data_IF_851609895752
#
_entry.id   IF_851609895752
#
_cell.length_a   1.000
_cell.length_b   1.000
_cell.length_c   1.000
_cell.angle_alpha   90.00
_cell.angle_beta   90.00
_cell.angle_gamma   90.00
#
_symmetry.space_group_name_H-M   'P 1'
#
loop_
_entity.id
_entity.type
_entity.pdbx_description
1 polymer ?
#
# COMPACT_ATOMS: atom_id res chain seq x y z
N UNK A 1 45.38 -41.07 11.08
CA UNK A 1 45.94 -39.62 9.69
C UNK A 1 44.59 -39.00 9.14
N UNK A 2 44.61 -37.52 9.32
CA UNK A 2 43.63 -36.80 8.82
C UNK A 2 43.83 -37.40 7.22
N UNK A 3 42.47 -37.63 6.74
CA UNK A 3 42.03 -38.14 5.49
C UNK A 3 42.25 -36.84 4.46
N UNK A 4 43.21 -36.89 3.75
CA UNK A 4 43.62 -36.62 2.04
C UNK A 4 41.99 -35.23 2.02
N UNK A 5 42.38 -33.95 1.60
CA UNK A 5 40.94 -33.17 1.01
C UNK A 5 40.72 -34.22 -0.03
N UNK A 6 39.43 -34.12 -0.65
CA UNK A 6 38.98 -34.93 -2.03
C UNK A 6 38.99 -33.36 -2.95
N UNK A 7 40.23 -34.20 -4.05
CA UNK A 7 39.88 -33.06 -5.27
C UNK A 7 38.79 -32.32 -5.55
N UNK A 8 38.87 -31.26 -5.66
CA UNK A 8 37.98 -30.29 -5.89
C UNK A 8 37.16 -30.51 -7.24
N UNK A 9 35.86 -30.56 -6.06
CA UNK A 9 34.69 -30.77 -7.64
C UNK A 9 34.69 -29.38 -7.87
N UNK A 10 34.22 -28.72 -9.61
CA UNK A 10 34.20 -27.75 -10.25
C UNK A 10 32.97 -26.98 -9.63
N UNK A 11 33.26 -26.37 -9.22
CA UNK A 11 31.86 -24.75 -8.76
C UNK A 11 31.20 -24.56 -9.66
N UNK A 12 29.43 -24.46 -9.59
CA UNK A 12 29.28 -23.84 -10.71
C UNK A 12 28.95 -22.65 -11.39
N UNK A 13 29.97 -21.67 -10.74
CA UNK A 13 30.40 -20.40 -11.61
C UNK A 13 31.83 -20.64 -12.43
N UNK A 14 32.32 -21.92 -11.59
CA UNK A 14 33.42 -22.13 -13.24
C UNK A 14 33.11 -22.59 -14.40
N UNK A 15 31.48 -23.02 -14.37
CA UNK A 15 30.91 -23.32 -16.08
C UNK A 15 30.35 -22.30 -16.52
N UNK A 16 30.20 -20.76 -16.03
CA UNK A 16 30.32 -19.83 -16.63
C UNK A 16 31.54 -18.92 -16.80
N UNK A 17 32.21 -19.28 -18.04
CA UNK A 17 33.32 -18.76 -18.46
C UNK A 17 33.58 -17.37 -18.70
N UNK A 18 32.57 -16.27 -18.80
CA UNK A 18 32.38 -15.05 -19.09
C UNK A 18 33.10 -14.39 -17.70
N UNK A 19 32.01 -14.50 -16.69
CA UNK A 19 32.26 -14.35 -14.58
C UNK A 19 33.28 -14.93 -14.53
N UNK A 20 33.76 -16.56 -14.70
CA UNK A 20 34.91 -16.74 -14.26
C UNK A 20 36.20 -15.96 -14.25
N UNK A 21 36.61 -15.64 -15.74
CA UNK A 21 37.68 -15.24 -16.62
C UNK A 21 37.69 -13.81 -16.16
N UNK A 22 37.00 -13.02 -15.47
CA UNK A 22 36.93 -11.98 -15.09
C UNK A 22 37.50 -12.08 -13.89
N UNK A 23 37.23 -12.62 -13.11
CA UNK A 23 37.63 -12.61 -11.06
C UNK A 23 39.15 -13.00 -11.33
N UNK A 24 39.55 -12.24 -10.14
CA UNK A 24 40.81 -12.56 -9.63
C UNK A 24 41.49 -13.79 -9.24
N UNK A 25 42.15 -14.26 -8.89
CA UNK A 25 43.05 -15.15 -8.29
C UNK A 25 42.42 -15.57 -6.85
N UNK A 26 42.50 -14.45 -5.81
CA UNK A 26 42.29 -14.76 -4.76
C UNK A 26 40.47 -14.37 -4.56
N UNK A 27 39.49 -13.99 -5.96
CA UNK A 27 38.43 -14.26 -5.76
C UNK A 27 38.09 -16.04 -6.01
N UNK A 28 38.75 -16.19 -6.73
CA UNK A 28 38.61 -17.50 -7.64
C UNK A 28 38.79 -18.32 -6.15
N UNK A 29 39.79 -18.32 -5.44
CA UNK A 29 39.71 -18.74 -4.30
C UNK A 29 38.94 -18.82 -3.27
N UNK A 30 38.20 -17.71 -3.04
CA UNK A 30 36.96 -17.53 -1.80
C UNK A 30 35.60 -18.18 -2.34
N UNK A 31 35.79 -18.45 -3.77
CA UNK A 31 34.55 -18.83 -4.28
C UNK A 31 34.26 -20.23 -4.03
N UNK A 32 35.27 -20.94 -4.71
CA UNK A 32 35.75 -22.32 -4.07
C UNK A 32 36.10 -23.01 -2.59
N UNK A 33 36.08 -22.07 -1.79
CA UNK A 33 36.34 -21.98 -0.52
C UNK A 33 34.89 -21.89 0.31
N UNK A 34 33.89 -20.98 -0.66
CA UNK A 34 32.52 -20.78 -0.32
C UNK A 34 31.55 -21.79 -0.09
N UNK A 35 32.30 -22.33 -1.32
CA UNK A 35 31.40 -23.55 -2.27
C UNK A 35 31.64 -25.16 -1.72
N UNK A 36 32.65 -24.79 -0.95
CA UNK A 36 33.39 -26.66 -0.38
C UNK A 36 32.82 -26.98 1.50
N UNK A 37 31.85 -25.78 1.64
CA UNK A 37 31.45 -25.66 2.93
C UNK A 37 30.03 -25.23 2.79
N UNK A 38 29.66 -26.20 2.34
CA UNK A 38 28.45 -25.83 2.02
C UNK A 38 27.04 -25.80 2.76
N UNK A 39 27.32 -26.93 3.94
CA UNK A 39 26.19 -26.55 5.49
C UNK A 39 26.45 -24.97 5.84
N UNK A 40 27.33 -24.51 6.18
CA UNK A 40 28.01 -23.04 6.16
C UNK A 40 27.65 -21.99 4.98
N UNK A 41 27.81 -21.84 4.24
CA UNK A 41 27.58 -21.22 2.88
C UNK A 41 25.79 -21.19 3.32
N UNK A 42 24.85 -21.97 2.89
CA UNK A 42 23.16 -22.08 3.19
C UNK A 42 23.39 -21.48 4.47
N UNK A 43 23.28 -22.02 5.54
CA UNK A 43 23.16 -21.11 6.82
C UNK A 43 23.69 -19.68 7.14
N UNK A 44 24.89 -19.06 6.78
CA UNK A 44 24.87 -17.93 6.27
C UNK A 44 24.14 -16.85 5.68
N UNK A 45 23.82 -17.79 4.24
CA UNK A 45 22.91 -16.80 3.52
C UNK A 45 21.57 -16.70 3.57
N UNK A 46 21.12 -18.23 4.63
CA UNK A 46 19.56 -17.89 5.16
C UNK A 46 20.02 -16.95 6.10
N UNK A 47 20.38 -16.96 6.89
CA UNK A 47 20.26 -16.30 8.27
C UNK A 47 20.27 -14.32 7.66
N UNK A 48 21.33 -14.06 6.74
CA UNK A 48 21.26 -12.74 6.09
C UNK A 48 20.18 -12.37 5.21
N UNK A 49 19.77 -13.71 4.99
CA UNK A 49 18.94 -13.38 3.55
C UNK A 49 17.33 -13.06 4.63
N UNK A 50 16.89 -13.82 5.49
CA UNK A 50 15.77 -13.81 6.76
C UNK A 50 15.65 -12.74 6.96
N UNK A 51 16.83 -11.78 8.04
CA UNK A 51 16.61 -10.52 8.56
C UNK A 51 16.98 -9.78 7.84
N UNK A 52 17.54 -9.57 5.97
CA UNK A 52 17.24 -8.99 4.93
C UNK A 52 15.66 -8.49 4.59
N UNK A 53 14.98 -9.96 4.19
CA UNK A 53 13.51 -9.66 3.85
C UNK A 53 12.90 -9.49 5.24
N UNK A 54 13.46 -9.58 6.40
CA UNK A 54 12.27 -9.05 7.73
C UNK A 54 12.44 -7.82 7.13
N UNK A 55 13.62 -6.76 6.84
CA UNK A 55 13.36 -5.17 6.82
C UNK A 55 12.88 -4.64 5.54
N UNK A 56 13.31 -5.85 4.14
CA UNK A 56 11.99 -5.17 3.09
C UNK A 56 10.45 -5.62 3.46
N UNK A 57 10.69 -6.59 3.94
CA UNK A 57 8.61 -6.60 4.31
C UNK A 57 8.29 -5.29 5.32
N UNK A 58 9.22 -5.04 6.35
CA UNK A 58 8.80 -3.46 7.23
C UNK A 58 8.54 -2.48 6.51
N UNK A 59 9.20 -2.23 5.66
CA UNK A 59 10.03 -0.50 4.76
C UNK A 59 8.61 -0.57 3.88
N UNK A 60 8.58 -2.03 3.27
CA UNK A 60 7.37 -2.01 2.23
C UNK A 60 5.91 -2.27 2.74
N UNK A 61 5.80 -2.59 4.11
CA UNK A 61 4.77 -2.45 4.81
C UNK A 61 4.06 -1.29 5.16
N UNK A 62 4.99 -0.25 5.70
CA UNK A 62 5.05 1.45 5.88
C UNK A 62 4.76 2.18 4.34
N UNK A 63 5.40 1.66 3.84
CA UNK A 63 5.35 2.34 2.16
C UNK A 63 3.85 2.04 1.76
N UNK A 64 3.42 0.99 2.06
CA UNK A 64 2.25 0.63 1.15
C UNK A 64 0.95 1.48 1.94
N UNK A 65 1.15 1.22 3.78
CA UNK A 65 0.36 1.73 4.43
C UNK A 65 0.15 3.40 4.00
N UNK A 66 1.29 4.06 4.02
CA UNK A 66 1.08 5.83 3.82
C UNK A 66 0.87 5.71 2.52
N UNK A 67 1.24 5.19 2.00
CA UNK A 67 1.00 5.25 0.28
C UNK A 67 -0.53 5.58 0.17
N UNK A 68 -1.33 4.51 0.89
CA UNK A 68 -3.05 4.94 1.11
C UNK A 68 -3.28 6.38 0.94
N UNK A 69 -2.71 6.84 1.77
CA UNK A 69 -3.01 8.31 2.30
C UNK A 69 -2.83 9.04 1.21
N UNK A 70 -1.63 9.05 0.27
CA UNK A 70 -1.46 10.00 -1.07
C UNK A 70 -2.55 10.06 -1.83
N UNK A 71 -2.41 8.29 -1.90
CA UNK A 71 -3.20 7.70 -3.51
C UNK A 71 -4.89 8.13 -3.54
N UNK A 72 -5.18 7.81 -2.19
CA UNK A 72 -6.83 8.05 -1.78
C UNK A 72 -7.35 9.69 -2.34
N UNK A 73 -5.93 10.59 -1.26
CA UNK A 73 -6.61 12.12 -0.54
C UNK A 73 -5.96 13.07 -1.65
N UNK A 74 -5.04 12.41 -2.33
CA UNK A 74 -4.08 13.13 -3.78
C UNK A 74 -4.55 13.06 -5.06
N UNK A 75 -4.73 11.82 -5.20
CA UNK A 75 -5.04 11.54 -6.73
C UNK A 75 -6.62 10.96 -6.96
N UNK A 76 -7.17 10.37 -6.04
CA UNK A 76 -8.80 10.13 -5.91
C UNK A 76 -9.55 11.43 -5.33
N UNK A 77 -9.47 11.43 -3.84
CA UNK A 77 -10.26 12.37 -3.86
C UNK A 77 -9.47 13.95 -3.60
N UNK A 78 -10.35 14.61 -4.37
CA UNK A 78 -9.67 15.96 -5.33
C UNK A 78 -9.93 17.16 -4.44
N UNK A 79 -11.56 17.16 -3.76
CA UNK A 79 -12.00 17.82 -2.99
C UNK A 79 -11.87 18.31 -2.09
N UNK A 80 -11.93 19.47 -1.44
CA UNK A 80 -11.30 20.20 0.08
C UNK A 80 -12.09 20.27 1.51
N UNK A 81 -13.54 19.84 0.90
CA UNK A 81 -14.70 19.79 1.97
C UNK A 81 -15.67 18.99 1.59
N UNK A 82 -15.93 18.21 2.69
CA UNK A 82 -17.18 16.97 2.69
C UNK A 82 -18.11 17.48 3.75
N UNK A 83 -19.27 17.69 3.30
CA UNK A 83 -20.54 18.07 4.26
C UNK A 83 -21.65 17.03 4.52
N UNK A 84 -22.12 17.11 5.29
CA UNK A 84 -23.55 15.74 4.95
C UNK A 84 -24.42 16.63 5.97
N UNK A 85 -25.84 16.68 5.41
CA UNK A 85 -27.14 16.85 6.60
C UNK A 85 -27.97 15.68 7.20
N UNK A 86 -28.82 15.94 8.39
CA UNK A 86 -29.28 14.81 8.58
C UNK A 86 -30.27 14.10 8.11
N UNK A 87 -31.29 15.10 7.08
CA UNK A 87 -32.15 14.06 6.47
C UNK A 87 -32.07 14.78 4.46
N UNK A 88 -32.10 13.68 4.23
CA UNK A 88 -31.97 13.71 2.81
C UNK A 88 -32.94 14.90 1.95
N UNK A 89 -32.78 15.52 1.18
CA UNK A 89 -33.53 16.37 0.66
C UNK A 89 -33.22 16.66 -0.79
N UNK A 90 -34.00 17.26 -1.72
CA UNK A 90 -34.25 17.75 -2.87
C UNK A 90 -32.67 18.18 -3.50
N UNK A 91 -32.04 18.12 -4.77
CA UNK A 91 -31.59 19.34 -5.26
C UNK A 91 -31.66 21.06 -5.10
N UNK A 92 -32.88 21.15 -5.48
CA UNK A 92 -33.13 22.54 -5.06
C UNK A 92 -33.06 23.16 -3.72
N UNK A 93 -33.72 22.46 -2.34
CA UNK A 93 -33.59 22.68 -1.46
C UNK A 93 -31.65 22.34 -0.88
N UNK A 94 -30.96 21.35 -1.20
CA UNK A 94 -29.68 21.64 -0.84
C UNK A 94 -28.95 22.75 -1.50
N UNK A 95 -28.99 23.53 -2.43
CA UNK A 95 -28.57 24.78 -3.19
C UNK A 95 -29.09 25.80 -2.13
N UNK A 96 -30.74 25.48 -1.81
CA UNK A 96 -30.93 26.65 -1.24
C UNK A 96 -30.29 27.24 0.15
N UNK A 97 -29.92 25.60 1.28
CA UNK A 97 -29.02 25.54 2.04
C UNK A 97 -27.79 25.85 2.26
N UNK A 98 -27.11 25.73 0.73
CA UNK A 98 -25.83 26.47 1.01
C UNK A 98 -25.81 27.55 0.41
N UNK A 99 -26.73 28.19 -0.36
CA UNK A 99 -26.78 29.19 -0.95
C UNK A 99 -27.40 30.29 -0.11
N UNK A 100 -27.84 30.36 0.78
CA UNK A 100 -28.21 31.00 2.10
C UNK A 100 -26.95 31.32 2.77
N UNK A 101 -25.99 30.11 3.34
CA UNK A 101 -25.11 30.17 4.06
C UNK A 101 -23.99 30.79 3.75
N UNK A 102 -23.61 32.19 4.82
CA UNK A 102 -22.33 32.85 4.49
C UNK A 102 -20.59 32.20 4.14
N UNK A 103 -20.71 30.50 4.17
CA UNK A 103 -19.78 30.21 3.84
C UNK A 103 -19.87 29.79 2.61
N UNK A 104 -20.77 30.02 1.65
CA UNK A 104 -20.73 29.33 0.39
C UNK A 104 -20.20 29.98 -0.66
N UNK A 105 -19.33 31.88 0.17
CA UNK A 105 -18.92 32.33 -1.04
C UNK A 105 -17.37 32.15 -0.67
N UNK A 106 -16.89 31.19 0.17
CA UNK A 106 -15.70 30.52 0.36
C UNK A 106 -15.76 29.11 -0.81
N UNK A 107 -16.31 28.72 -1.49
CA UNK A 107 -16.36 27.83 -2.50
C UNK A 107 -16.20 28.60 -3.56
N UNK A 108 -15.09 27.71 -4.55
CA UNK A 108 -14.92 27.54 -5.78
C UNK A 108 -15.90 26.95 -6.73
N UNK A 109 -16.22 25.51 -6.07
CA UNK A 109 -17.23 24.69 -7.05
C UNK A 109 -17.57 23.56 -5.99
N UNK A 110 -18.89 23.34 -6.32
CA UNK A 110 -19.82 22.47 -5.60
C UNK A 110 -20.21 21.38 -6.14
N UNK A 111 -19.92 20.02 -5.85
CA UNK A 111 -20.91 18.78 -6.17
C UNK A 111 -21.93 18.19 -4.65
N UNK A 112 -23.30 18.24 -5.25
CA UNK A 112 -24.42 17.72 -4.20
C UNK A 112 -24.06 15.90 -4.39
N UNK A 113 -24.17 15.54 -3.34
CA UNK A 113 -24.02 14.30 -3.41
C UNK A 113 -25.09 13.21 -2.89
N UNK A 114 -25.84 12.34 -2.72
CA UNK A 114 -26.39 11.43 -1.96
C UNK A 114 -25.08 10.03 -1.44
N UNK A 115 -24.98 9.93 -0.66
CA UNK A 115 -24.17 8.76 -0.01
C UNK A 115 -24.74 7.80 1.07
N UNK A 116 -25.03 6.32 0.46
CA UNK A 116 -26.04 5.67 1.26
C UNK A 116 -25.23 4.75 1.26
N UNK A 117 -25.38 3.92 2.67
CA UNK A 117 -24.58 2.29 2.81
C UNK A 117 -25.89 1.74 2.44
N UNK A 118 -25.24 0.44 1.28
CA UNK A 118 -26.39 -0.85 1.08
C UNK A 118 -25.43 -1.90 1.30
N UNK A 119 -25.96 -3.09 1.11
CA UNK A 119 -25.31 -4.15 1.10
C UNK A 119 -25.83 -4.76 -0.51
N UNK A 120 -24.12 -4.60 -1.07
CA UNK A 120 -23.76 -5.57 -2.83
C UNK A 120 -23.57 -7.17 -2.71
N UNK A 121 -24.62 -7.24 -3.66
CA UNK A 121 -24.16 -8.84 -3.77
C UNK A 121 -23.88 -9.12 -5.30
N UNK A 122 -23.22 -10.27 -5.66
CA UNK A 122 -22.82 -10.73 -6.81
C UNK A 122 -23.12 -12.37 -6.50
N UNK A 123 -23.44 -13.09 -7.14
CA UNK A 123 -24.09 -14.26 -6.85
C UNK A 123 -24.27 -14.58 -5.72
N UNK A 124 -23.19 -15.44 -5.01
CA UNK A 124 -23.63 -16.05 -3.70
C UNK A 124 -22.49 -14.80 -2.48
N UNK A 125 -21.80 -14.32 -3.10
CA UNK A 125 -21.11 -13.46 -2.88
C UNK A 125 -22.13 -12.22 -1.90
N UNK A 126 -21.59 -11.41 -1.16
CA UNK A 126 -22.44 -9.88 -0.38
C UNK A 126 -21.44 -9.25 0.34
N UNK A 127 -21.37 -8.52 0.66
CA UNK A 127 -20.13 -7.35 1.03
C UNK A 127 -21.37 -6.14 1.62
N UNK A 128 -21.34 -6.00 2.87
CA UNK A 128 -22.17 -4.87 3.75
C UNK A 128 -21.58 -3.60 3.94
N UNK A 129 -22.12 -2.79 3.96
CA UNK A 129 -21.18 -1.14 4.31
C UNK A 129 -20.87 -0.61 3.00
N UNK A 130 -21.22 -1.43 1.69
CA UNK A 130 -20.77 -0.66 0.67
C UNK A 130 -21.53 0.94 0.02
N UNK A 131 -20.95 1.84 0.14
CA UNK A 131 -21.19 3.17 -0.11
C UNK A 131 -22.02 3.15 -1.72
N UNK A 132 -23.37 3.68 -2.00
CA UNK A 132 -23.78 3.96 -3.01
C UNK A 132 -23.52 5.64 -3.24
N UNK A 133 -22.52 5.95 -3.97
CA UNK A 133 -22.16 7.65 -4.14
C UNK A 133 -22.88 7.81 -5.51
N UNK A 134 -24.33 8.96 -5.34
CA UNK A 134 -24.89 9.38 -6.32
C UNK A 134 -24.22 10.80 -6.39
N UNK A 135 -24.18 11.21 -7.39
CA UNK A 135 -23.80 12.32 -8.18
C UNK A 135 -24.67 13.13 -8.55
N UNK A 136 -24.71 14.30 -9.45
CA UNK A 136 -25.84 14.72 -10.15
C UNK A 136 -25.63 14.31 -11.67
N UNK A 137 -24.47 14.37 -12.26
CA UNK A 137 -23.89 13.86 -13.46
C UNK A 137 -22.24 13.87 -13.00
N UNK A 138 -21.96 12.89 -14.26
CA UNK A 138 -20.24 12.68 -14.21
C UNK A 138 -19.60 13.63 -14.06
N UNK A 139 -19.90 14.97 -14.99
CA UNK A 139 -19.00 16.43 -15.17
C UNK A 139 -19.10 16.84 -13.87
N UNK A 140 -20.47 16.36 -13.03
CA UNK A 140 -20.01 17.56 -11.39
C UNK A 140 -19.16 16.73 -10.83
N UNK A 141 -18.47 15.75 -10.77
CA UNK A 141 -17.37 15.00 -10.33
C UNK A 141 -15.98 15.72 -10.43
N UNK A 142 -15.61 16.13 -11.78
CA UNK A 142 -14.60 17.07 -11.85
C UNK A 142 -13.77 17.80 -11.10
N UNK A 143 -12.68 17.25 -10.83
CA UNK A 143 -11.52 17.96 -10.08
C UNK A 143 -12.16 17.63 -8.46
N UNK A 144 -12.77 17.05 -8.07
CA UNK A 144 -13.19 16.27 -6.67
C UNK A 144 -12.81 15.13 -6.80
N UNK A 145 -13.51 13.94 -7.64
CA UNK A 145 -13.38 12.63 -7.54
C UNK A 145 -12.88 12.20 -8.63
N UNK A 146 -11.42 11.63 -8.75
CA UNK A 146 -11.24 11.40 -10.01
C UNK A 146 -11.29 9.67 -10.15
N UNK A 147 -11.58 8.93 -11.03
CA UNK A 147 -11.90 7.74 -11.54
C UNK A 147 -10.80 7.45 -12.22
N UNK A 148 -9.98 6.86 -11.93
CA UNK A 148 -8.85 5.42 -12.56
C UNK A 148 -9.27 4.48 -12.47
N UNK A 149 -7.87 3.67 -13.17
CA UNK A 149 -8.03 2.15 -13.16
C UNK A 149 -6.56 2.17 -13.25
N UNK A 150 -5.70 1.72 -12.43
CA UNK A 150 -3.74 1.95 -12.80
C UNK A 150 -3.47 2.95 -13.38
N UNK A 151 -4.01 4.26 -13.49
CA UNK A 151 -3.82 5.19 -13.63
C UNK A 151 -4.38 5.91 -15.13
N UNK A 152 -5.25 4.73 -15.28
CA UNK A 152 -6.13 5.17 -17.14
C UNK A 152 -7.60 5.70 -16.43
N UNK A 153 -8.31 6.53 -17.44
CA UNK A 153 -9.13 7.05 -16.69
C UNK A 153 -10.45 6.17 -16.94
N UNK A 154 -11.38 6.08 -15.73
CA UNK A 154 -12.84 5.44 -15.97
C UNK A 154 -13.52 6.53 -15.94
N UNK A 155 -14.50 6.12 -17.08
CA UNK A 155 -15.95 6.97 -17.41
C UNK A 155 -17.00 6.54 -16.83
N UNK A 156 -17.59 7.45 -15.51
CA UNK A 156 -19.23 7.55 -15.08
C UNK A 156 -20.14 8.01 -16.90
N UNK A 157 -21.21 7.49 -16.38
CA UNK A 157 -22.11 7.56 -17.23
C UNK A 157 -23.51 7.10 -16.76
N UNK A 158 -24.65 7.32 -17.67
CA UNK A 158 -26.02 7.16 -17.31
C UNK A 158 -26.38 5.65 -17.61
N UNK A 159 -25.72 5.29 -18.56
CA UNK A 159 -25.73 3.61 -18.44
C UNK A 159 -25.38 2.63 -17.43
N UNK A 160 -24.72 3.14 -16.94
CA UNK A 160 -24.57 1.70 -15.53
C UNK A 160 -23.89 2.94 -13.99
N UNK A 161 -23.28 1.93 -13.52
CA UNK A 161 -22.42 2.31 -12.29
C UNK A 161 -20.98 1.92 -12.47
N UNK A 162 -19.85 2.68 -11.57
CA UNK A 162 -18.50 2.11 -11.65
C UNK A 162 -18.58 1.83 -10.14
N UNK A 163 -17.30 0.48 -10.14
CA UNK A 163 -17.50 0.03 -8.56
C UNK A 163 -16.00 0.38 -8.34
N UNK A 164 -15.59 0.34 -6.79
CA UNK A 164 -14.54 -0.16 -6.29
C UNK A 164 -13.49 -1.11 -6.55
N UNK A 165 -12.44 -0.91 -7.15
CA UNK A 165 -11.54 -2.07 -7.19
C UNK A 165 -11.55 -3.07 -5.83
N UNK A 166 -11.52 -2.93 -4.84
CA UNK A 166 -11.50 -3.68 -3.76
C UNK A 166 -13.24 -4.76 -3.94
N UNK A 167 -13.67 -3.84 -4.05
CA UNK A 167 -15.33 -4.84 -4.19
C UNK A 167 -15.50 -5.56 -5.41
N UNK A 168 -14.65 -5.16 -6.29
CA UNK A 168 -14.67 -6.22 -7.36
C UNK A 168 -14.04 -7.39 -7.54
N UNK A 169 -12.95 -7.10 -6.87
CA UNK A 169 -12.02 -8.17 -6.35
C UNK A 169 -12.68 -9.27 -5.26
N UNK A 170 -13.15 -8.61 -3.95
CA UNK A 170 -14.38 -9.08 -2.97
C UNK A 170 -15.30 -9.90 -4.00
N UNK A 171 -16.22 -9.91 -4.29
CA UNK A 171 -17.36 -10.78 -5.15
C UNK A 171 -17.17 -11.00 -6.18
N UNK A 172 -15.67 -10.77 -7.11
CA UNK A 172 -15.43 -11.53 -8.39
C UNK A 172 -16.21 -10.53 -9.67
N UNK A 173 -16.21 -8.98 -9.58
CA UNK A 173 -17.39 -8.06 -10.32
C UNK A 173 -16.15 -7.80 -11.56
N UNK A 174 -17.02 -7.26 -12.16
CA UNK A 174 -16.29 -7.32 -13.84
C UNK A 174 -16.92 -6.49 -14.51
N UNK A 175 -16.51 -5.16 -15.45
CA UNK A 175 -16.81 -4.29 -16.25
C UNK A 175 -17.82 -5.09 -17.26
N UNK A 176 -19.33 -4.92 -17.44
CA UNK A 176 -19.99 -5.89 -18.11
C UNK A 176 -20.84 -6.84 -17.26
N UNK A 177 -20.67 -6.70 -15.95
CA UNK A 177 -21.85 -7.75 -15.11
C UNK A 177 -22.58 -7.05 -14.67
N UNK A 178 -23.55 -7.36 -14.06
CA UNK A 178 -24.80 -7.05 -13.53
C UNK A 178 -24.57 -7.42 -11.69
N UNK A 179 -24.78 -6.31 -10.81
CA UNK A 179 -24.53 -6.31 -9.16
C UNK A 179 -25.90 -6.28 -8.62
N UNK A 180 -26.17 -6.45 -7.61
CA UNK A 180 -27.59 -6.74 -6.90
C UNK A 180 -27.07 -5.91 -5.76
N UNK A 181 -28.00 -4.17 -5.69
CA UNK A 181 -27.57 -3.42 -4.13
C UNK A 181 -29.08 -3.29 -3.85
N UNK A 182 -29.14 -3.77 -2.23
CA UNK A 182 -29.92 -4.12 -1.70
C UNK A 182 -29.90 -3.14 -0.37
N UNK A 183 -31.28 -2.20 -0.03
CA UNK A 183 -31.61 -0.90 0.60
C UNK A 183 -33.38 -1.77 1.17
N UNK A 184 -33.39 -1.72 2.55
CA UNK A 184 -34.61 -1.49 2.88
C UNK A 184 -35.06 -2.95 2.48
N UNK A 185 -34.58 -4.06 2.63
CA UNK A 185 -35.35 -5.22 2.21
C UNK A 185 -35.24 -5.26 0.41
N UNK A 186 -35.47 -4.40 -0.54
CA UNK A 186 -35.33 -4.38 -1.94
C UNK A 186 -34.05 -4.89 -2.54
N UNK A 187 -33.60 -5.38 -3.22
CA UNK A 187 -32.96 -5.51 -4.34
C UNK A 187 -33.19 -4.80 -5.72
N UNK A 188 -32.07 -4.08 -6.05
CA UNK A 188 -31.71 -3.41 -7.39
C UNK A 188 -30.64 -3.35 -7.86
N UNK A 189 -31.25 -4.57 -8.81
CA UNK A 189 -30.62 -4.48 -10.31
C UNK A 189 -29.55 -2.87 -10.87
N UNK A 190 -28.28 -3.59 -10.85
CA UNK A 190 -27.01 -2.31 -11.72
C UNK A 190 -26.15 -2.73 -12.26
N UNK A 191 -26.04 -2.58 -13.54
CA UNK A 191 -25.14 -2.80 -14.78
C UNK A 191 -23.83 -2.35 -14.13
N UNK A 192 -22.76 -2.99 -14.29
CA UNK A 192 -21.16 -2.11 -13.57
C UNK A 192 -20.88 -2.16 -15.00
N UNK A 193 -19.70 -0.65 -15.77
CA UNK A 193 -19.64 -0.39 -16.29
C UNK A 193 -18.49 0.16 -16.58
N UNK A 194 -17.40 0.17 -15.28
CA UNK A 194 -16.56 0.35 -15.15
C UNK A 194 -15.59 -0.14 -13.35
N UNK A 195 -14.89 -0.45 -13.23
CA UNK A 195 -13.56 -0.61 -11.92
C UNK A 195 -12.85 0.97 -11.88
N UNK A 196 -12.73 1.29 -10.87
CA UNK A 196 -11.92 2.26 -10.68
C UNK A 196 -11.27 2.06 -9.32
N UNK A 197 -10.09 2.81 -9.11
CA UNK A 197 -9.12 2.37 -7.81
C UNK A 197 -10.00 2.99 -6.67
N UNK A 198 -9.72 2.42 -5.33
CA UNK A 198 -10.24 3.17 -4.53
C UNK A 198 -9.61 2.65 -2.83
N UNK A 199 -8.79 3.26 -2.05
CA UNK A 199 -7.77 2.36 -0.97
C UNK A 199 -9.04 2.03 0.22
N UNK A 200 -9.80 3.13 0.22
CA UNK A 200 -10.92 3.43 1.52
C UNK A 200 -11.99 3.33 1.36
N UNK A 201 -12.50 2.47 1.79
CA UNK A 201 -14.10 2.04 1.80
C UNK A 201 -14.50 1.35 0.46
N UNK A 202 -15.84 1.02 0.33
CA UNK A 202 -16.09 0.17 -1.14
C UNK A 202 -17.63 1.30 -1.76
N UNK A 203 -17.02 1.85 -2.65
CA UNK A 203 -18.04 2.54 -3.48
C UNK A 203 -18.53 2.00 -4.67
N UNK A 204 -19.45 2.51 -4.92
CA UNK A 204 -20.29 2.37 -5.87
C UNK A 204 -21.04 3.38 -6.29
N UNK A 205 -20.25 4.08 -7.49
CA UNK A 205 -20.67 5.48 -7.84
C UNK A 205 -21.92 5.26 -9.11
N UNK A 206 -22.96 6.76 -9.16
CA UNK A 206 -23.91 6.51 -9.72
C UNK A 206 -23.89 7.47 -10.24
N UNK A 207 -25.19 8.22 -11.30
CA UNK A 207 -25.35 9.19 -11.33
C UNK A 207 -27.02 9.46 -11.55
N UNK A 208 -27.51 10.63 -11.32
CA UNK A 208 -28.86 11.25 -10.81
C UNK A 208 -29.86 10.17 -11.82
N UNK A 209 -29.87 10.41 -13.16
CA UNK A 209 -30.13 9.93 -14.15
C UNK A 209 -30.32 7.94 -14.33
N UNK A 210 -29.30 7.48 -13.92
CA UNK A 210 -29.52 6.02 -13.81
C UNK A 210 -30.05 5.42 -12.24
N UNK A 211 -29.83 6.64 -11.55
CA UNK A 211 -30.48 6.23 -10.09
C UNK A 211 -31.73 6.16 -10.15
N UNK A 212 -32.41 7.24 -11.30
CA UNK A 212 -33.87 7.71 -10.83
C UNK A 212 -34.51 6.21 -12.10
N UNK A 213 -33.81 5.70 -12.88
CA UNK A 213 -34.17 4.87 -13.56
C UNK A 213 -34.17 3.61 -13.18
N UNK A 214 -33.35 3.22 -12.04
CA UNK A 214 -33.14 2.04 -11.25
C UNK A 214 -34.25 1.90 -10.62
N UNK A 215 -34.35 3.01 -9.67
CA UNK A 215 -35.17 3.20 -8.20
C UNK A 215 -36.18 3.36 -8.35
N UNK A 216 -36.80 4.08 -9.42
CA UNK A 216 -38.05 4.66 -9.77
C UNK A 216 -39.02 5.61 -9.26
N UNK A 217 -37.70 6.60 -8.68
CA UNK A 217 -37.16 7.73 -7.89
C UNK A 217 -36.30 8.59 -8.31
N UNK A 218 -36.59 10.28 -8.22
CA UNK A 218 -35.53 10.82 -7.94
C UNK A 218 -34.89 10.79 -6.88
N UNK A 219 -33.53 11.10 -7.60
CA UNK A 219 -32.52 11.05 -6.46
C UNK A 219 -32.84 12.13 -5.33
N UNK A 220 -32.65 11.67 -3.70
CA UNK A 220 -32.73 12.70 -3.00
C UNK A 220 -30.98 13.24 -2.61
N UNK A 221 -30.42 14.02 -2.03
CA UNK A 221 -29.52 14.39 -1.53
C UNK A 221 -29.08 14.70 -0.31
N UNK A 222 -27.87 14.08 0.17
CA UNK A 222 -27.86 14.06 1.62
C UNK A 222 -26.31 14.82 2.13
N UNK A 223 -25.79 15.32 0.83
CA UNK A 223 -24.28 15.80 1.47
C UNK A 223 -23.96 16.60 0.37
N UNK A 224 -22.51 17.31 0.42
CA UNK A 224 -22.13 17.64 -0.82
C UNK A 224 -20.51 18.11 -0.61
N UNK A 225 -19.90 17.98 -2.02
CA UNK A 225 -18.10 18.29 -1.54
C UNK A 225 -18.16 19.04 -2.60
N UNK A 226 -16.96 20.09 -2.02
CA UNK A 226 -16.89 21.70 -2.85
C UNK A 226 -15.17 21.25 -2.52
N UNK A 227 -14.47 22.56 -3.91
CA UNK A 227 -13.65 23.00 -3.54
C UNK A 227 -13.53 24.16 -3.38
N UNK A 228 -12.44 24.98 -2.59
CA UNK A 228 -12.39 26.17 -1.98
C UNK A 228 -11.47 26.56 -3.06
N UNK A 229 -12.03 28.10 -2.52
CA UNK A 229 -11.26 29.31 -3.37
C UNK A 229 -9.40 29.02 -2.86
N UNK A 230 -8.53 29.57 -3.45
CA UNK A 230 -7.11 29.73 -3.40
C UNK A 230 -6.93 30.39 -2.49
N UNK A 231 -6.08 30.19 -1.44
CA UNK A 231 -5.33 31.24 -0.57
C UNK A 231 -6.36 31.34 0.98
N UNK A 232 -7.37 30.56 1.06
CA UNK A 232 -7.66 30.22 2.26
C UNK A 232 -6.91 29.77 3.17
N UNK A 233 -7.02 30.17 5.16
CA UNK A 233 -6.11 29.78 5.78
C UNK A 233 -6.51 28.77 6.40
N UNK A 234 -5.97 28.30 7.46
CA UNK A 234 -6.51 26.93 8.61
C UNK A 234 -8.20 27.51 9.54
N UNK A 235 -7.53 29.05 9.72
CA UNK A 235 -8.85 29.93 10.82
C UNK A 235 -9.85 30.10 9.68
N UNK A 236 -9.64 30.15 8.33
CA UNK A 236 -10.80 30.52 7.60
C UNK A 236 -11.58 28.93 7.42
N UNK A 237 -10.92 28.05 7.73
CA UNK A 237 -11.68 26.91 7.17
C UNK A 237 -12.23 26.42 8.82
N UNK A 238 -11.81 26.73 9.55
CA UNK A 238 -12.54 26.70 10.40
C UNK A 238 -13.61 27.52 10.60
N UNK A 239 -13.92 28.60 10.60
CA UNK A 239 -14.70 29.62 10.58
C UNK A 239 -15.69 29.14 9.35
N UNK A 240 -15.68 28.97 8.29
CA UNK A 240 -16.58 28.11 7.28
C UNK A 240 -16.68 26.80 7.94
N UNK A 241 -16.37 25.65 8.77
CA UNK A 241 -16.95 24.92 8.86
C UNK A 241 -17.81 25.25 10.07
N UNK A 242 -17.66 26.40 10.44
CA UNK A 242 -18.47 26.90 12.16
C UNK A 242 -19.71 27.36 11.32
N UNK A 243 -19.59 28.07 10.37
CA UNK A 243 -20.72 28.66 9.70
C UNK A 243 -21.80 28.09 9.15
N UNK A 244 -21.21 26.40 8.39
CA UNK A 244 -21.98 25.50 7.85
C UNK A 244 -22.78 24.57 9.11
N UNK A 245 -21.35 24.25 10.14
CA UNK A 245 -22.83 23.68 11.28
C UNK A 245 -23.46 24.58 11.80
N UNK A 246 -23.52 25.94 11.72
CA UNK A 246 -24.93 26.65 12.86
C UNK A 246 -26.16 26.37 11.83
N UNK A 247 -26.35 25.92 11.10
CA UNK A 247 -27.58 25.78 10.06
C UNK A 247 -27.79 24.30 10.71
N UNK A 248 -29.44 23.91 11.48
CA UNK A 248 -29.38 22.52 12.05
C UNK A 248 -30.04 21.84 11.37
N UNK A 249 -29.73 21.97 10.10
CA UNK A 249 -29.87 20.74 9.07
C UNK A 249 -28.83 19.50 9.27
N UNK A 250 -27.36 20.52 9.23
CA UNK A 250 -26.18 19.91 8.82
C UNK A 250 -25.90 18.68 9.63
N UNK A 251 -25.44 17.87 9.56
CA UNK A 251 -25.43 17.21 10.47
C UNK A 251 -23.27 16.54 11.11
N UNK A 252 -22.62 17.00 9.80
CA UNK A 252 -21.34 17.12 9.66
C UNK A 252 -20.69 17.98 8.55
N UNK A 253 -19.35 18.47 9.00
CA UNK A 253 -18.64 19.22 8.04
C UNK A 253 -17.23 19.15 8.14
N UNK A 254 -16.30 18.16 7.13
CA UNK A 254 -14.97 17.66 7.02
C UNK A 254 -13.87 18.26 6.16
N UNK A 255 -12.80 18.85 7.11
CA UNK A 255 -12.44 19.26 5.44
C UNK A 255 -11.26 18.10 5.47
N UNK A 256 -11.04 18.04 4.15
CA UNK A 256 -9.37 16.89 3.93
C UNK A 256 -8.56 17.06 4.48
N UNK A 257 -7.99 18.03 4.79
CA UNK A 257 -6.65 18.11 6.05
C UNK A 257 -7.11 17.33 6.91
N UNK A 258 -8.86 17.85 7.67
CA UNK A 258 -8.77 16.81 9.04
C UNK A 258 -9.14 15.37 8.99
N UNK A 259 -9.68 15.06 7.42
CA UNK A 259 -9.78 13.66 7.36
C UNK A 259 -8.33 12.89 7.42
N UNK A 260 -7.44 13.95 6.79
CA UNK A 260 -6.31 13.41 6.78
C UNK A 260 -5.21 13.27 7.68
N UNK A 261 -5.58 14.57 9.04
CA UNK A 261 -4.74 14.00 10.02
C UNK A 261 -5.44 12.89 11.19
N UNK A 262 -6.88 12.82 11.07
CA UNK A 262 -7.81 11.63 11.52
C UNK A 262 -7.04 10.12 11.17
N UNK A 263 -6.67 10.21 9.80
CA UNK A 263 -6.22 9.14 9.21
C UNK A 263 -4.82 8.87 9.38
N UNK A 264 -4.01 10.04 9.47
CA UNK A 264 -2.53 9.65 9.96
C UNK A 264 -1.94 9.32 11.25
N UNK A 265 -3.30 10.23 12.60
CA UNK A 265 -2.55 9.55 13.67
C UNK A 265 -2.95 8.16 13.58
N UNK A 266 -4.25 7.85 13.15
CA UNK A 266 -4.76 6.41 13.56
C UNK A 266 -3.57 4.93 12.54
N UNK A 267 -2.71 5.55 12.00
CA UNK A 267 -2.03 4.79 11.02
C UNK A 267 -1.04 5.17 11.81
N UNK A 268 -0.32 6.20 12.63
CA UNK A 268 1.07 6.72 12.96
C UNK A 268 1.32 5.50 14.37
N UNK A 269 0.43 4.62 15.15
CA UNK A 269 0.65 3.32 15.73
C UNK A 269 1.38 2.13 14.97
N UNK A 270 1.15 2.09 13.42
CA UNK A 270 2.01 1.38 13.01
C UNK A 270 3.51 1.44 12.87
N UNK A 271 4.00 2.67 13.37
CA UNK A 271 5.29 3.21 13.12
C UNK A 271 5.68 2.41 14.12
N UNK A 272 5.24 2.70 15.36
CA UNK A 272 5.76 1.50 16.35
C UNK A 272 6.63 -0.08 16.09
N UNK A 273 5.27 -0.65 15.28
CA UNK A 273 5.48 -1.81 14.79
C UNK A 273 6.93 -2.24 13.81
N UNK A 274 6.86 -1.03 12.77
CA UNK A 274 7.58 -0.64 11.95
C UNK A 274 9.20 -0.47 12.39
N UNK A 275 9.35 0.02 13.46
CA UNK A 275 10.10 0.57 14.43
C UNK A 275 11.26 -0.88 14.82
N UNK A 276 9.93 -1.55 15.64
CA UNK A 276 10.17 -2.72 16.10
C UNK A 276 10.65 -3.63 15.35
N UNK A 277 10.11 -4.12 13.99
CA UNK A 277 10.42 -4.99 13.14
C UNK A 277 11.80 -4.26 12.27
N UNK A 278 12.58 -3.45 12.14
CA UNK A 278 13.24 -2.49 11.55
C UNK A 278 14.44 -2.91 12.76
N UNK A 279 14.41 -2.79 14.14
CA UNK A 279 15.61 -3.18 15.50
C UNK A 279 15.50 -4.77 15.49
N UNK A 280 14.42 -5.67 15.74
CA UNK A 280 14.56 -6.56 15.71
C UNK A 280 15.49 -7.28 14.49
N UNK A 281 15.15 -6.72 13.63
CA UNK A 281 15.65 -7.36 12.02
C UNK A 281 17.25 -6.98 12.12
N UNK A 282 17.79 -5.87 12.34
CA UNK A 282 19.30 -5.00 12.83
C UNK A 282 19.65 -5.90 13.81
N UNK A 283 19.23 -6.06 14.73
CA UNK A 283 19.90 -7.27 15.89
C UNK A 283 19.84 -8.42 15.10
N UNK A 284 19.12 -9.35 14.83
CA UNK A 284 19.06 -10.86 14.34
C UNK A 284 19.97 -10.16 13.18
N UNK A 285 20.60 -9.51 12.14
CA UNK A 285 21.30 -9.72 11.10
C UNK A 285 22.77 -9.41 11.96
N UNK A 286 23.22 -8.38 12.86
CA UNK A 286 24.31 -8.36 14.03
C UNK A 286 24.40 -9.65 14.60
N UNK A 287 23.26 -10.38 15.11
CA UNK A 287 24.12 -12.00 15.77
C UNK A 287 24.17 -12.61 14.90
N UNK A 288 23.60 -12.96 14.13
CA UNK A 288 24.19 -13.64 12.91
C UNK A 288 25.76 -13.56 12.10
N UNK A 289 25.93 -12.22 11.72
CA UNK A 289 27.07 -11.70 11.59
C UNK A 289 27.78 -12.36 12.81
N UNK A 290 27.92 -11.87 14.04
CA UNK A 290 28.95 -12.05 14.66
C UNK A 290 29.05 -13.83 14.75
N UNK A 291 28.11 -14.55 14.72
CA UNK A 291 27.89 -15.61 14.85
C UNK A 291 29.34 -16.00 13.45
N UNK A 292 28.62 -15.99 12.58
CA UNK A 292 29.27 -16.33 11.56
C UNK A 292 30.50 -15.90 11.10
N UNK A 293 31.59 -14.90 11.83
CA UNK A 293 32.29 -14.46 12.32
C UNK A 293 33.33 -15.46 12.67
N UNK A 294 32.81 -15.62 13.94
CA UNK A 294 33.21 -16.42 15.27
C UNK A 294 33.67 -17.47 14.38
N UNK A 295 32.94 -18.53 13.94
CA UNK A 295 32.54 -19.57 13.38
C UNK A 295 33.63 -19.30 11.97
N UNK A 296 34.34 -18.68 11.45
CA UNK A 296 34.74 -18.48 10.22
C UNK A 296 36.47 -18.40 11.28
N UNK A 297 36.27 -17.87 12.23
CA UNK A 297 37.98 -17.88 12.46
C UNK A 297 38.18 -18.88 13.19
N UNK A 298 37.19 -19.44 14.07
CA UNK A 298 37.72 -20.76 15.18
C UNK A 298 37.93 -21.72 13.58
N UNK A 299 37.40 -21.99 12.80
CA UNK A 299 37.51 -23.16 11.57
C UNK A 299 38.77 -22.53 10.96
N UNK A 300 39.44 -21.55 10.96
CA UNK A 300 40.74 -20.72 10.26
C UNK A 300 41.71 -20.85 11.16
N UNK A 301 41.65 -20.80 12.22
CA UNK A 301 42.56 -20.83 13.26
C UNK A 301 44.28 -21.03 12.92
N UNK A 302 44.26 -21.94 12.60
CA UNK A 302 45.87 -23.08 11.94
C UNK A 302 45.82 -22.44 11.20
N UNK A 303 44.89 -21.99 9.56
CA UNK A 303 45.34 -21.39 8.46
C UNK A 303 46.26 -20.04 8.85
N UNK A 304 45.56 -19.62 9.61
CA UNK A 304 45.60 -17.81 9.94
C UNK A 304 47.55 -18.28 10.92
N UNK A 305 47.29 -19.19 11.74
CA UNK A 305 48.54 -19.39 12.07
C UNK A 305 49.64 -19.04 11.31
N UNK A 306 49.87 -20.00 10.41
CA UNK A 306 49.89 -20.18 9.57
C UNK A 306 50.61 -19.43 8.60
N UNK A 307 49.63 -18.62 7.85
CA UNK A 307 49.65 -17.08 7.51
C UNK A 307 50.75 -16.26 8.39
N UNK A 308 50.53 -15.97 9.12
CA UNK A 308 51.03 -15.36 10.31
C UNK A 308 52.85 -15.62 10.46
N UNK A 309 52.87 -17.34 10.35
CA UNK A 309 54.88 -17.28 10.36
C UNK A 309 55.11 -17.24 9.07
N UNK A 310 54.17 -17.21 7.93
CA UNK A 310 54.68 -16.88 6.52
C UNK A 310 54.78 -15.14 6.39
N UNK A 311 54.88 -14.67 7.27
CA UNK A 311 55.02 -12.92 7.16
C UNK A 311 54.00 -12.19 7.14
N UNK A 312 52.88 -12.94 7.34
CA UNK A 312 51.19 -12.11 6.34
C UNK A 312 51.22 -10.47 7.79
N UNK A 313 51.15 -9.90 7.51
CA UNK A 313 50.75 -8.63 8.08
C UNK A 313 48.80 -9.04 8.99
N UNK A 314 48.67 -8.57 9.74
CA UNK A 314 47.39 -8.45 10.62
C UNK A 314 46.28 -7.53 9.42
N UNK A 315 46.35 -7.20 9.35
CA UNK A 315 46.00 -6.25 8.27
C UNK A 315 45.08 -7.39 6.61
N UNK A 316 46.22 -8.03 6.01
CA UNK A 316 46.16 -8.82 5.42
C UNK A 316 45.19 -10.11 5.70
N UNK A 317 45.36 -10.77 6.75
CA UNK A 317 44.56 -11.73 7.57
C UNK A 317 43.00 -11.23 7.51
N UNK A 318 43.21 -10.02 8.15
CA UNK A 318 41.39 -9.77 8.28
C UNK A 318 41.01 -9.29 6.64
N UNK A 319 41.87 -8.99 5.69
CA UNK A 319 41.09 -8.64 4.72
C UNK A 319 40.83 -10.18 3.63
N UNK A 320 41.24 -11.09 4.30
CA UNK A 320 41.39 -12.72 4.26
C UNK A 320 39.80 -12.99 4.58
N UNK A 321 39.78 -12.91 5.87
CA UNK A 321 38.75 -13.04 6.56
C UNK A 321 36.90 -12.17 5.68
N UNK A 322 37.54 -11.87 6.16
CA UNK A 322 36.50 -10.17 5.86
C UNK A 322 36.12 -10.43 4.40
N UNK A 323 36.75 -10.46 3.37
CA UNK A 323 36.36 -11.02 2.05
C UNK A 323 35.09 -12.49 1.71
N UNK A 324 35.52 -12.96 2.73
CA UNK A 324 34.26 -14.25 2.79
C UNK A 324 33.51 -13.92 2.96
N UNK A 325 33.41 -13.19 4.37
CA UNK A 325 31.94 -12.45 5.18
C UNK A 325 31.56 -11.62 4.52
N UNK A 326 32.01 -10.74 3.50
CA UNK A 326 31.47 -9.77 2.42
C UNK A 326 30.99 -10.50 1.61
N UNK A 327 31.35 -11.38 0.34
CA UNK A 327 30.37 -12.28 -0.23
C UNK A 327 29.35 -12.94 0.29
N UNK A 328 29.67 -12.73 1.41
CA UNK A 328 28.22 -14.19 1.90
C UNK A 328 27.04 -13.04 2.36
N UNK A 329 27.59 -11.93 2.71
CA UNK A 329 26.49 -10.94 2.94
C UNK A 329 25.94 -10.13 2.07
N UNK A 330 26.78 -10.41 0.79
CA UNK A 330 26.26 -9.71 -0.64
C UNK A 330 25.41 -10.87 -0.99
N UNK A 331 25.38 -11.97 -1.20
CA UNK A 331 24.62 -12.91 -1.94
C UNK A 331 23.46 -13.03 -1.20
N UNK A 332 23.46 -12.94 0.63
CA UNK A 332 22.41 -12.90 1.62
C UNK A 332 21.62 -11.82 1.38
N UNK A 333 22.02 -10.55 1.33
CA UNK A 333 21.30 -9.32 0.92
C UNK A 333 20.51 -9.72 -0.44
N UNK A 334 20.94 -10.36 -1.46
CA UNK A 334 20.57 -10.17 -2.54
C UNK A 334 18.97 -10.82 -2.66
N UNK A 335 19.63 -12.43 -2.31
CA UNK A 335 18.46 -13.23 -1.46
C UNK A 335 17.36 -13.12 -1.10
N UNK A 336 17.78 -11.85 0.16
CA UNK A 336 17.10 -11.67 1.38
C UNK A 336 15.96 -10.03 0.29
N UNK A 337 16.65 -9.38 -0.44
CA UNK A 337 16.19 -8.45 -1.62
C UNK A 337 14.85 -9.03 -1.81
N UNK A 338 15.26 -10.14 -2.59
CA UNK A 338 13.95 -10.82 -3.44
C UNK A 338 12.89 -11.75 -2.73
N UNK A 339 13.46 -12.40 -1.67
CA UNK A 339 12.65 -13.13 -0.69
C UNK A 339 11.33 -12.16 0.11
N UNK A 340 11.90 -10.52 0.57
CA UNK A 340 11.64 -9.74 0.90
C UNK A 340 10.69 -9.30 0.61
N UNK A 341 10.60 -9.04 -1.05
CA UNK A 341 9.67 -8.92 -1.47
C UNK A 341 8.54 -10.01 -1.82
N UNK A 342 8.52 -11.02 -1.84
CA UNK A 342 7.72 -12.36 -1.55
C UNK A 342 6.73 -12.25 -0.31
N UNK A 343 7.69 -11.80 0.40
CA UNK A 343 6.96 -11.73 2.32
C UNK A 343 6.28 -10.72 1.91
N UNK A 344 6.40 -9.58 1.69
CA UNK A 344 6.11 -8.04 1.42
C UNK A 344 4.35 -8.15 0.95
N UNK A 345 4.47 -8.91 -0.33
CA UNK A 345 3.27 -9.35 -0.72
C UNK A 345 2.16 -10.42 -0.37
N UNK A 346 2.65 -10.84 0.63
CA UNK A 346 2.00 -11.96 0.87
C UNK A 346 1.83 -11.07 2.33
N UNK A 347 2.54 -10.57 3.44
CA UNK A 347 1.91 -9.67 4.52
C UNK A 347 0.80 -9.15 3.94
N UNK A 348 1.04 -8.08 2.83
CA UNK A 348 -0.13 -7.62 2.39
C UNK A 348 -1.35 -7.79 1.92
N UNK A 349 -1.31 -8.80 1.30
CA UNK A 349 -2.15 -9.87 1.16
C UNK A 349 -3.41 -10.24 2.31
N UNK A 350 -2.39 -10.33 3.38
CA UNK A 350 -3.20 -11.23 4.60
C UNK A 350 -3.42 -10.49 5.46
N UNK A 351 -2.85 -9.16 5.62
CA UNK A 351 -3.22 -8.44 6.53
C UNK A 351 -4.55 -7.06 5.86
N UNK A 352 -4.38 -7.15 4.92
CA UNK A 352 -5.63 -6.36 4.27
C UNK A 352 -7.14 -6.82 4.95
N UNK A 353 -7.47 -5.53 5.47
CA UNK A 353 -9.14 -5.51 5.79
C UNK A 353 -9.88 -5.09 4.94
N UNK A 354 -11.05 -6.24 4.99
CA UNK A 354 -12.34 -5.67 3.64
C UNK A 354 -12.19 -4.58 3.82
N UNK A 355 -12.36 -3.64 4.36
CA UNK A 355 -12.27 -2.19 3.98
C UNK A 355 -11.61 -1.18 3.26
N UNK A 356 -10.35 -1.85 3.63
CA UNK A 356 -8.76 -1.47 2.91
C UNK A 356 -8.04 -2.07 2.18
N UNK A 357 -7.62 -1.03 0.72
CA UNK A 357 -6.81 -1.64 -0.20
C UNK A 357 -5.53 -1.18 -0.09
N UNK A 358 -4.52 -2.24 0.08
CA UNK A 358 -3.15 -1.60 0.44
C UNK A 358 -2.41 -1.27 -1.04
N UNK A 359 -1.59 -0.17 -1.28
CA UNK A 359 -0.79 0.03 -2.16
C UNK A 359 0.01 -0.85 -2.42
N UNK A 360 0.28 -1.46 -3.90
CA UNK A 360 0.82 -2.76 -3.96
C UNK A 360 1.78 -2.61 -4.77
#
# INVERSE_FOLDING_TARGET
>A
RPKAPKAGRRVLLEKIPFIWKKLSFTSKVTVRNLFRYKKRFFMSVIGIAGSGALLVTAFGLNDSIFGIIEKQFGDIWQMDVQAYVYEAMSLADMQELLGKNPANDDFDSVMFCLDSQMECKNGGRSQSGVHLLGVESAESMAGRINLHNGGAPVTLDDSGVVVTAKLAETLSIKAGDEINMRTGGEDHLMRVIGVADNYVYHYVYITAAYYETVFGKAMQYNGFMGNLKDGLTDETMDTMSTQLLSDSRMYTVRTIGSIYASVWDSLSILNYVVLVLILGSGMLTFVVMLNLTNINIGERMRELATLRVLGFYDKEMYAYIFRENNALSVIGAFVGLLFGRIMHLFVIRTCEVDMVMFVR
#
